data_IF_527888153638
#
_entry.id   IF_527888153638
#
_cell.length_a   1.000
_cell.length_b   1.000
_cell.length_c   1.000
_cell.angle_alpha   90.00
_cell.angle_beta   90.00
_cell.angle_gamma   90.00
#
_symmetry.space_group_name_H-M   'P 1'
#
loop_
_entity.id
_entity.type
_entity.pdbx_description
1 polymer ?
#
# COMPACT_ATOMS: atom_id res chain seq x y z
N UNK A 1 -18.09 -8.37 4.21
CA UNK A 1 -17.98 -6.77 3.46
C UNK A 1 -16.46 -6.27 3.24
N UNK A 2 -16.45 -5.44 2.02
CA UNK A 2 -15.39 -4.94 1.58
C UNK A 2 -14.65 -4.23 2.64
N UNK A 3 -13.45 -4.19 2.61
CA UNK A 3 -12.63 -3.33 3.67
C UNK A 3 -12.24 -1.62 2.41
N UNK A 4 -12.09 -0.82 2.74
CA UNK A 4 -11.47 0.32 2.12
C UNK A 4 -9.95 0.38 2.86
N UNK A 5 -9.16 0.00 1.76
CA UNK A 5 -7.62 0.22 2.03
C UNK A 5 -7.44 1.59 1.29
N UNK A 6 -7.19 2.40 2.34
CA UNK A 6 -7.00 3.72 2.34
C UNK A 6 -5.11 3.75 2.29
N UNK A 7 -4.90 4.70 1.13
CA UNK A 7 -3.69 4.89 1.03
C UNK A 7 -2.81 5.93 2.43
N UNK A 8 -1.82 5.25 3.50
CA UNK A 8 -1.26 5.87 4.40
C UNK A 8 -0.33 7.11 4.10
N UNK A 9 -0.29 7.60 4.79
CA UNK A 9 0.95 8.93 4.24
C UNK A 9 2.08 8.40 4.82
N UNK A 10 2.73 7.57 3.82
CA UNK A 10 4.54 6.58 3.65
C UNK A 10 5.37 7.93 3.96
N UNK A 11 5.58 9.00 4.08
CA UNK A 11 6.30 10.36 3.99
C UNK A 11 5.31 11.72 5.16
N UNK A 12 6.13 12.26 5.95
CA UNK A 12 5.62 13.84 6.23
C UNK A 12 5.24 14.85 5.15
N UNK A 13 5.93 14.56 4.21
CA UNK A 13 6.13 15.14 3.13
C UNK A 13 5.03 14.59 1.63
N UNK A 14 4.77 13.53 1.63
CA UNK A 14 4.13 12.72 0.48
C UNK A 14 2.83 13.09 0.25
N UNK A 15 2.56 13.93 -0.95
CA UNK A 15 0.94 14.28 -1.66
C UNK A 15 0.81 13.52 -2.40
N UNK A 16 1.67 12.27 -3.14
CA UNK A 16 1.19 12.06 -4.30
C UNK A 16 2.24 10.53 -4.00
N UNK A 17 1.74 9.56 -4.63
CA UNK A 17 2.44 8.11 -4.74
C UNK A 17 2.19 7.36 -5.64
N UNK A 18 3.13 6.49 -6.35
CA UNK A 18 2.61 5.62 -7.50
C UNK A 18 2.54 4.61 -7.16
N UNK A 19 1.61 3.62 -7.36
CA UNK A 19 1.50 2.45 -7.40
C UNK A 19 2.31 1.41 -7.87
N UNK A 20 3.20 0.39 -7.44
CA UNK A 20 4.02 0.08 -8.27
C UNK A 20 4.17 -1.05 -8.94
N UNK A 21 3.63 -1.58 -7.52
CA UNK A 21 3.28 -3.26 -7.94
C UNK A 21 2.36 -3.47 -6.46
N UNK A 22 1.11 -4.56 -7.18
CA UNK A 22 0.35 -5.14 -6.48
C UNK A 22 0.83 -6.48 -5.86
N UNK A 23 1.22 -7.02 -3.92
CA UNK A 23 1.71 -7.93 -3.89
C UNK A 23 0.43 -9.30 -3.68
N UNK A 24 -0.69 -8.58 -3.36
CA UNK A 24 -1.71 -9.45 -3.74
C UNK A 24 -2.26 -9.84 -4.65
N UNK A 25 -3.41 -10.86 -4.33
CA UNK A 25 -4.44 -11.05 -5.57
C UNK A 25 -5.65 -11.22 -5.18
N UNK A 26 -6.54 -10.63 -6.54
CA UNK A 26 -8.28 -10.98 -6.09
C UNK A 26 -8.27 -12.02 -5.88
N UNK A 27 -8.79 -11.81 -4.40
CA UNK A 27 -9.44 -13.13 -3.98
C UNK A 27 -8.70 -13.65 -2.90
N UNK A 28 -7.46 -13.21 -2.10
CA UNK A 28 -6.59 -13.54 -1.40
C UNK A 28 -7.38 -12.89 -0.23
N UNK A 29 -6.69 -13.35 1.24
CA UNK A 29 -6.99 -12.80 2.16
C UNK A 29 -6.15 -11.93 2.63
N UNK A 30 -6.53 -10.86 2.83
CA UNK A 30 -5.33 -10.04 3.48
C UNK A 30 -5.39 -9.80 4.93
N UNK A 31 -4.41 -9.90 6.30
CA UNK A 31 -4.82 -9.56 7.91
C UNK A 31 -3.65 -8.49 8.04
N UNK A 32 -4.41 -7.33 9.06
CA UNK A 32 -3.46 -6.18 9.30
C UNK A 32 -2.39 -6.83 9.77
N UNK A 33 -1.22 -5.73 9.15
CA UNK A 33 0.23 -6.41 8.87
C UNK A 33 0.56 -6.98 7.96
N UNK A 34 -0.47 -7.48 6.76
CA UNK A 34 0.31 -8.06 5.20
C UNK A 34 0.45 -6.99 4.49
N UNK A 35 1.68 -7.40 3.84
CA UNK A 35 1.98 -6.09 2.99
C UNK A 35 1.49 -6.54 2.03
N UNK A 36 0.58 -5.65 1.26
CA UNK A 36 -0.19 -5.33 -0.47
C UNK A 36 0.24 -4.92 -1.12
N UNK A 37 1.07 -3.76 -1.61
CA UNK A 37 1.50 -3.12 -2.35
C UNK A 37 2.85 -2.58 -2.34
N UNK A 38 3.40 -2.49 -3.20
CA UNK A 38 4.42 -1.62 -3.22
C UNK A 38 3.75 -0.21 -4.02
N UNK A 39 4.86 0.93 -3.29
CA UNK A 39 4.38 2.30 -3.65
C UNK A 39 5.57 3.15 -3.90
N UNK A 40 6.05 3.34 -4.96
CA UNK A 40 7.32 4.22 -5.65
C UNK A 40 6.86 5.62 -5.30
N UNK A 41 7.55 6.42 -4.85
CA UNK A 41 7.72 7.76 -4.69
C UNK A 41 8.85 8.58 -5.01
N UNK A 42 9.05 9.46 -5.44
CA UNK A 42 10.14 10.42 -5.58
C UNK A 42 11.44 10.13 -5.03
N UNK A 43 11.79 9.19 -3.49
CA UNK A 43 12.43 9.48 -3.24
C UNK A 43 12.58 7.67 -2.76
N UNK A 44 11.97 7.41 -2.66
CA UNK A 44 12.49 5.67 -2.43
C UNK A 44 10.91 5.01 -2.70
N UNK A 45 11.40 3.74 -2.63
CA UNK A 45 10.36 2.30 -2.74
C UNK A 45 9.90 2.16 -1.24
N UNK A 46 8.69 2.15 -1.33
CA UNK A 46 7.94 2.00 0.50
C UNK A 46 6.75 0.59 -0.31
N UNK A 47 6.79 -0.41 1.38
CA UNK A 47 5.87 -1.57 1.17
C UNK A 47 4.64 -0.88 2.09
N UNK A 48 3.86 -1.14 1.42
CA UNK A 48 2.17 -0.83 1.88
C UNK A 48 1.62 -2.15 2.59
N UNK A 49 1.53 -1.80 4.04
CA UNK A 49 0.71 -2.80 4.78
C UNK A 49 -0.86 -2.81 4.99
N UNK A 50 -1.57 -3.69 4.95
CA UNK A 50 -3.15 -3.34 5.75
C UNK A 50 -3.34 -3.12 6.68
N UNK A 51 -3.54 -2.15 6.90
CA UNK A 51 -3.98 -1.71 8.30
C UNK A 51 -5.66 -1.86 8.90
#
# INVERSE_FOLDING_TARGET
>A
MPIQILMPALSPTMEEGTLAKWLVKEGDSVASGDVIAEIETDKATMEFEAV
#
